data_IF_166115451106
#
_entry.id   IF_166115451106
#
_cell.length_a   1.000
_cell.length_b   1.000
_cell.length_c   1.000
_cell.angle_alpha   90.00
_cell.angle_beta   90.00
_cell.angle_gamma   90.00
#
_symmetry.space_group_name_H-M   'P 1'
#
loop_
_entity.id
_entity.type
_entity.pdbx_description
1 polymer ?
#
# COMPACT_ATOMS: atom_id res chain seq x y z
N UNK A 1 9.75 17.95 6.37
CA UNK A 1 8.83 17.38 5.43
C UNK A 1 9.76 15.79 4.84
N UNK A 2 9.96 16.65 3.57
CA UNK A 2 11.21 15.75 2.18
C UNK A 2 11.62 14.57 2.57
N UNK A 3 12.62 15.14 3.69
CA UNK A 3 13.38 13.72 4.31
C UNK A 3 12.86 12.93 4.97
N UNK A 4 11.51 12.69 5.86
CA UNK A 4 10.84 12.14 6.22
C UNK A 4 10.56 10.92 5.15
N UNK A 5 9.64 11.85 4.19
CA UNK A 5 9.25 10.49 3.07
C UNK A 5 10.32 10.06 2.17
N UNK A 6 11.30 10.53 2.06
CA UNK A 6 12.33 9.83 1.55
C UNK A 6 12.95 8.29 2.19
N UNK A 7 12.96 8.52 3.74
CA UNK A 7 13.07 7.69 4.62
C UNK A 7 12.04 6.45 4.81
N UNK A 8 10.71 6.94 4.49
CA UNK A 8 9.77 5.99 4.54
C UNK A 8 10.00 5.18 3.24
N UNK A 9 9.79 6.09 2.07
CA UNK A 9 9.64 5.32 0.91
C UNK A 9 10.87 4.41 0.82
N UNK A 10 12.31 4.83 1.55
CA UNK A 10 13.25 3.84 1.62
C UNK A 10 12.72 2.34 2.83
N UNK A 11 11.70 2.18 3.03
CA UNK A 11 11.27 1.49 3.91
C UNK A 11 10.48 0.14 3.04
N UNK A 12 10.62 0.06 1.59
CA UNK A 12 9.96 -0.93 0.87
C UNK A 12 8.25 -1.34 1.49
N UNK A 13 7.34 0.23 1.05
CA UNK A 13 6.26 -0.51 0.95
C UNK A 13 5.48 -0.80 0.04
N UNK A 14 4.78 -1.57 -0.01
CA UNK A 14 4.59 -1.90 -0.75
C UNK A 14 2.03 -2.05 -1.36
N UNK A 15 2.23 -2.08 -2.24
CA UNK A 15 0.72 -1.61 -2.51
C UNK A 15 0.13 -2.83 -3.04
N UNK A 16 -1.03 -3.17 -2.73
CA UNK A 16 -2.12 -3.73 -3.23
C UNK A 16 -2.86 -3.40 -4.49
N UNK A 17 -3.17 -3.18 -6.06
CA UNK A 17 -4.07 -2.67 -6.48
C UNK A 17 -5.28 -3.62 -7.10
N UNK A 18 -6.11 -2.90 -7.53
CA UNK A 18 -7.33 -3.49 -7.84
C UNK A 18 -8.44 -2.88 -8.71
N UNK A 19 -9.06 -3.54 -9.31
CA UNK A 19 -10.52 -3.14 -10.39
C UNK A 19 -11.47 -2.99 -9.74
N UNK A 20 -12.46 -1.99 -8.96
CA UNK A 20 -13.88 -2.59 -8.65
C UNK A 20 -14.88 -1.31 -9.65
N UNK A 21 -15.82 -2.24 -10.23
CA UNK A 21 -16.47 -1.49 -11.19
C UNK A 21 -15.66 -0.48 -11.95
N UNK A 22 -15.87 1.18 -11.30
CA UNK A 22 -15.79 2.23 -12.11
C UNK A 22 -14.51 3.10 -11.17
N UNK A 23 -13.45 1.96 -10.18
CA UNK A 23 -12.81 2.60 -9.22
C UNK A 23 -11.59 1.51 -9.59
N UNK A 24 -10.18 2.18 -9.53
CA UNK A 24 -9.09 1.39 -9.17
C UNK A 24 -8.76 1.83 -7.55
N UNK A 25 -8.87 0.65 -6.55
CA UNK A 25 -8.55 0.28 -5.19
C UNK A 25 -7.70 -0.24 -4.68
N UNK A 26 -6.68 0.50 -4.19
CA UNK A 26 -5.59 0.45 -3.30
C UNK A 26 -5.26 -0.03 -2.03
N UNK A 27 -4.29 -0.89 -1.56
CA UNK A 27 -3.95 -0.84 0.09
C UNK A 27 -2.61 -0.97 0.23
N UNK A 28 -1.60 -0.25 0.58
CA UNK A 28 -0.56 -0.56 1.88
C UNK A 28 -0.57 -1.74 2.42
N UNK A 29 -0.23 -3.06 2.25
CA UNK A 29 0.13 -3.94 2.92
C UNK A 29 0.69 -3.57 4.62
N UNK A 30 1.24 -2.68 4.64
CA UNK A 30 1.89 -2.54 6.22
C UNK A 30 1.50 -1.22 6.93
N UNK A 31 0.91 -0.42 5.90
CA UNK A 31 0.05 0.30 6.84
C UNK A 31 -1.58 0.24 7.01
N UNK A 32 -1.51 -1.17 6.24
CA UNK A 32 -3.30 -1.20 6.08
C UNK A 32 -4.12 -0.09 5.96
N UNK A 33 -3.88 0.99 4.96
CA UNK A 33 -4.04 2.02 4.27
C UNK A 33 -4.82 1.70 2.42
N UNK A 34 -5.66 2.46 2.50
CA UNK A 34 -6.29 2.11 1.62
C UNK A 34 -6.48 3.32 0.68
N UNK A 35 -6.75 3.43 -0.81
CA UNK A 35 -7.18 4.64 -1.49
C UNK A 35 -7.82 4.11 -2.72
N UNK A 36 -8.17 5.13 -3.08
CA UNK A 36 -8.91 4.49 -4.64
C UNK A 36 -9.13 5.74 -5.59
N UNK A 37 -9.00 5.72 -7.38
CA UNK A 37 -8.77 7.04 -8.13
C UNK A 37 -10.12 6.39 -9.04
N UNK A 38 -10.01 6.67 -10.02
CA UNK A 38 -10.70 6.51 -11.40
C UNK A 38 -9.91 6.16 -12.52
N UNK A 39 -8.48 6.34 -12.53
CA UNK A 39 -7.55 5.49 -13.09
C UNK A 39 -6.48 4.98 -11.95
N UNK A 40 -5.35 4.07 -12.86
CA UNK A 40 -4.07 3.54 -11.50
C UNK A 40 -3.94 4.25 -11.35
N UNK A 41 -2.95 5.50 -12.23
CA UNK A 41 -2.35 6.90 -11.45
C UNK A 41 -2.78 7.82 -10.52
N UNK A 42 -3.82 7.81 -10.45
CA UNK A 42 -4.97 8.37 -9.36
C UNK A 42 -5.29 7.91 -8.34
N UNK A 43 -5.08 6.71 -8.54
CA UNK A 43 -5.48 6.10 -7.05
C UNK A 43 -3.91 5.62 -6.42
N UNK A 44 -2.89 5.27 -7.37
CA UNK A 44 -1.55 5.32 -6.72
C UNK A 44 -1.41 6.53 -5.89
N UNK A 45 -1.51 8.00 -6.65
CA UNK A 45 -0.88 9.42 -6.09
C UNK A 45 -1.93 9.81 -4.57
N UNK A 46 -3.11 9.12 -4.65
CA UNK A 46 -3.80 8.98 -3.46
C UNK A 46 -3.48 8.26 -2.68
N UNK A 47 -3.12 7.28 -2.66
CA UNK A 47 -2.29 6.26 -1.91
C UNK A 47 -1.24 6.96 -1.35
N UNK A 48 -0.23 7.55 -2.19
CA UNK A 48 1.05 8.15 -1.21
C UNK A 48 0.51 9.00 -0.71
N UNK A 49 -0.37 10.30 -1.15
CA UNK A 49 -1.03 11.44 -0.04
C UNK A 49 -1.29 10.62 0.94
N UNK A 50 -2.25 9.90 1.09
CA UNK A 50 -2.86 8.86 1.86
C UNK A 50 -1.63 8.66 2.86
N UNK A 51 -0.63 8.09 2.48
CA UNK A 51 0.70 7.64 3.37
C UNK A 51 1.38 9.12 4.34
N UNK A 52 1.53 10.01 3.20
CA UNK A 52 2.38 11.19 3.39
C UNK A 52 1.30 11.92 5.17
N UNK A 53 0.15 11.63 5.03
CA UNK A 53 -0.97 12.54 5.91
C UNK A 53 -0.72 11.21 7.29
N UNK A 54 -0.46 10.51 6.86
CA UNK A 54 -0.03 9.44 7.89
C UNK A 54 0.22 9.43 8.76
N UNK A 55 1.71 9.33 8.32
CA UNK A 55 3.25 10.12 9.08
C UNK A 55 3.41 11.35 9.26
N UNK A 56 2.72 12.19 8.95
CA UNK A 56 2.98 13.71 9.71
C UNK A 56 2.67 13.32 11.04
N UNK A 57 2.58 12.73 12.29
CA UNK A 57 2.25 12.23 13.41
C UNK A 57 3.65 12.01 13.83
N UNK A 58 4.08 12.55 14.51
CA UNK A 58 5.63 12.09 15.58
C UNK A 58 5.75 11.24 16.09
N UNK A 59 4.13 10.12 16.53
CA UNK A 59 4.75 8.69 17.20
C UNK A 59 4.30 7.72 16.05
N UNK A 60 4.60 7.93 14.91
CA UNK A 60 4.48 6.99 14.12
C UNK A 60 5.48 6.50 13.40
N UNK A 61 6.23 5.52 13.87
CA UNK A 61 7.57 4.67 13.58
C UNK A 61 6.80 3.72 12.12
N UNK A 62 7.41 3.63 11.27
CA UNK A 62 7.18 3.44 9.81
C UNK A 62 7.90 1.90 10.33
N UNK A 63 6.49 0.94 10.11
CA UNK A 63 6.93 -0.10 9.94
C UNK A 63 8.03 -0.77 8.77
N UNK A 64 8.36 -1.63 8.97
CA UNK A 64 9.54 -2.88 8.19
C UNK A 64 9.09 -2.83 7.13
N UNK A 65 9.27 -2.91 5.74
CA UNK A 65 8.80 -3.31 4.89
C UNK A 65 8.86 -5.01 5.06
N UNK A 66 8.48 -5.77 4.07
CA UNK A 66 8.58 -7.61 3.44
C UNK A 66 9.24 -6.92 2.71
N UNK A 67 9.87 -8.77 2.00
CA UNK A 67 10.38 -8.59 1.39
C UNK A 67 9.86 -9.79 0.36
N UNK A 68 10.61 -10.23 -0.90
CA UNK A 68 9.84 -11.38 -1.44
C UNK A 68 8.19 -11.35 -1.68
N UNK A 69 7.83 -10.36 -1.53
CA UNK A 69 6.24 -10.89 -1.41
C UNK A 69 5.68 -11.26 -2.36
N UNK A 70 4.98 -12.15 -2.02
CA UNK A 70 3.58 -13.21 -3.15
C UNK A 70 2.28 -12.85 -2.81
N UNK A 71 1.65 -12.75 -4.21
CA UNK A 71 0.16 -12.96 -4.31
C UNK A 71 -0.19 -14.19 -4.67
N UNK A 72 -1.07 -14.78 -3.02
CA UNK A 72 -1.31 -16.54 -3.69
C UNK A 72 -3.27 -16.18 -3.99
N UNK A 73 -3.54 -17.20 -5.02
CA UNK A 73 -4.95 -17.49 -4.97
C UNK A 73 -5.38 -18.57 -3.50
N UNK A 74 -6.49 -17.94 -2.92
CA UNK A 74 -6.59 -19.12 -1.81
C UNK A 74 -7.51 -20.53 -2.69
N UNK A 75 -7.81 -20.31 -3.64
CA UNK A 75 -9.10 -20.85 -4.31
C UNK A 75 -7.91 -22.48 -4.55
N UNK A 76 -6.61 -21.81 -4.76
CA UNK A 76 -5.81 -23.14 -5.28
C UNK A 76 -5.51 -23.98 -4.36
N UNK A 77 -5.61 -23.90 -3.15
CA UNK A 77 -4.73 -24.57 -1.72
C UNK A 77 -5.84 -25.44 -1.42
N UNK A 78 -7.07 -25.84 -2.48
CA UNK A 78 -7.83 -27.11 -2.09
C UNK A 78 -6.57 -28.36 -2.35
N UNK A 79 -5.55 -28.43 -2.79
CA UNK A 79 -4.34 -29.63 -3.58
C UNK A 79 -3.76 -29.94 -1.51
N UNK A 80 -4.09 -29.03 -0.76
CA UNK A 80 -3.30 -29.31 0.41
C UNK A 80 -3.61 -29.75 1.54
N UNK A 81 -4.97 -30.57 1.41
CA UNK A 81 -5.42 -31.28 2.61
C UNK A 81 -5.62 -32.48 1.91
#
# INVERSE_FOLDING_TARGET
MRNKINQILSSNLHALLWREERWYVNECIELQLASQGKTKPEALKNLEEAIELYLEDEKVVPPKGYSDIELHNLSDMHSYA
#
